data_IF_711779119831
#
_entry.id   IF_711779119831
#
_cell.length_a   1.000
_cell.length_b   1.000
_cell.length_c   1.000
_cell.angle_alpha   90.00
_cell.angle_beta   90.00
_cell.angle_gamma   90.00
#
_symmetry.space_group_name_H-M   'P 1'
#
loop_
_entity.id
_entity.type
_entity.pdbx_description
1 polymer ?
#
# COMPACT_ATOMS: atom_id res chain seq x y z
N UNK A 1 22.46 -11.11 -42.69
CA UNK A 1 22.35 -9.44 -42.11
C UNK A 1 21.13 -9.95 -41.16
N UNK A 2 21.09 -10.09 -39.98
CA UNK A 2 20.15 -10.57 -39.22
C UNK A 2 19.39 -8.75 -38.21
N UNK A 3 17.99 -8.81 -38.57
CA UNK A 3 17.18 -7.67 -38.35
C UNK A 3 17.38 -7.76 -37.15
N UNK A 4 18.15 -6.67 -36.35
CA UNK A 4 17.46 -7.08 -34.85
C UNK A 4 15.65 -5.99 -34.92
N UNK A 5 14.61 -6.68 -34.57
CA UNK A 5 13.37 -5.94 -34.36
C UNK A 5 13.69 -5.49 -33.17
N UNK A 6 13.21 -4.06 -32.75
CA UNK A 6 13.04 -3.15 -31.67
C UNK A 6 11.80 -3.59 -31.20
N UNK A 7 11.87 -4.77 -30.65
CA UNK A 7 10.54 -4.49 -29.69
C UNK A 7 9.68 -3.40 -29.22
N UNK A 8 8.77 -2.19 -29.43
CA UNK A 8 8.36 -0.91 -28.39
C UNK A 8 6.98 -2.02 -27.37
N UNK A 9 7.63 -2.05 -26.32
CA UNK A 9 6.97 -2.45 -25.03
C UNK A 9 5.86 -1.69 -25.34
N UNK A 10 4.41 -1.95 -25.12
CA UNK A 10 3.46 -1.29 -24.70
C UNK A 10 3.59 -0.14 -23.15
N UNK A 11 2.76 0.68 -23.31
CA UNK A 11 2.99 1.40 -22.19
C UNK A 11 2.44 1.02 -21.04
N UNK A 12 3.28 0.69 -20.01
CA UNK A 12 2.89 -0.13 -18.78
C UNK A 12 1.57 1.03 -18.26
N UNK A 13 0.79 -0.50 -17.49
CA UNK A 13 -0.34 -0.36 -16.81
C UNK A 13 -0.57 0.37 -15.59
N UNK A 14 1.07 0.47 -15.12
CA UNK A 14 0.67 0.14 -13.60
C UNK A 14 1.50 1.94 -13.79
N UNK A 15 0.74 2.69 -12.90
CA UNK A 15 1.46 3.86 -12.69
C UNK A 15 1.98 3.91 -11.07
N UNK A 16 3.26 4.49 -11.03
CA UNK A 16 4.32 4.26 -9.77
C UNK A 16 3.76 4.90 -8.27
N UNK A 17 3.78 4.61 -7.67
CA UNK A 17 3.51 4.95 -5.81
C UNK A 17 4.91 5.03 -5.45
N UNK A 18 5.70 5.74 -4.97
CA UNK A 18 6.28 5.39 -3.62
C UNK A 18 5.73 5.08 -2.48
N UNK A 19 5.78 3.78 -1.94
CA UNK A 19 5.43 3.20 -0.49
C UNK A 19 6.69 3.35 0.39
N UNK A 20 6.44 4.18 1.36
CA UNK A 20 7.28 3.79 2.95
C UNK A 20 6.78 3.38 4.24
N UNK A 21 7.24 1.80 4.38
CA UNK A 21 6.78 1.87 5.29
C UNK A 21 7.69 1.28 6.58
N UNK A 22 7.38 2.44 8.07
CA UNK A 22 8.26 1.86 8.88
C UNK A 22 7.55 0.49 9.40
N UNK A 23 9.01 -0.47 10.27
CA UNK A 23 8.97 -1.50 10.59
C UNK A 23 9.39 -1.87 11.75
N UNK A 24 8.94 -2.65 13.09
CA UNK A 24 9.83 -3.02 14.17
C UNK A 24 11.33 -3.17 13.53
N UNK A 25 12.30 -2.45 14.67
CA UNK A 25 13.80 -3.02 14.39
C UNK A 25 14.32 -2.82 12.93
N UNK A 26 13.63 -3.00 11.82
CA UNK A 26 14.00 -2.51 10.53
C UNK A 26 14.06 -0.64 10.22
N UNK A 27 13.41 -0.27 10.72
CA UNK A 27 12.70 1.18 10.64
C UNK A 27 12.56 1.45 9.05
N UNK A 28 12.50 2.42 8.70
CA UNK A 28 11.90 2.84 7.11
C UNK A 28 12.28 2.20 5.90
N UNK A 29 11.54 1.60 5.00
CA UNK A 29 12.13 0.99 4.06
C UNK A 29 11.13 1.93 2.86
N UNK A 30 11.61 1.84 1.50
CA UNK A 30 10.84 2.65 0.89
C UNK A 30 11.17 1.81 -0.74
N UNK A 31 10.29 2.07 -1.62
CA UNK A 31 10.13 1.56 -2.68
C UNK A 31 9.20 2.50 -3.97
N UNK A 32 9.70 2.58 -5.14
CA UNK A 32 8.98 3.06 -6.25
C UNK A 32 8.14 2.10 -7.14
N UNK A 33 8.74 0.54 -6.73
CA UNK A 33 7.91 -0.24 -7.16
C UNK A 33 6.87 -1.08 -6.30
N UNK A 34 5.82 -1.90 -6.82
CA UNK A 34 4.77 -2.69 -6.68
C UNK A 34 5.64 -3.70 -6.13
N UNK A 35 6.47 -3.77 -5.01
CA UNK A 35 7.27 -4.89 -4.33
C UNK A 35 6.44 -5.07 -2.97
N UNK A 36 6.67 -6.27 -2.16
CA UNK A 36 6.64 -6.21 -0.89
C UNK A 36 7.45 -5.49 -0.03
N UNK A 37 6.84 -4.55 1.03
CA UNK A 37 7.18 -3.90 2.08
C UNK A 37 7.30 -3.90 3.29
N UNK A 38 7.49 -4.69 4.26
CA UNK A 38 9.11 -4.48 3.73
C UNK A 38 9.39 -5.75 3.48
N UNK A 39 10.93 -5.56 2.66
CA UNK A 39 11.58 -6.59 2.29
C UNK A 39 11.37 -8.14 2.92
N UNK A 40 11.36 -8.27 4.21
CA UNK A 40 11.38 -8.89 4.99
C UNK A 40 10.41 -8.91 6.16
N UNK A 41 9.16 -10.06 5.81
CA UNK A 41 8.40 -10.00 6.63
C UNK A 41 8.28 -9.65 8.16
N UNK A 42 7.70 -8.58 9.00
CA UNK A 42 8.00 -8.14 10.44
C UNK A 42 7.03 -7.13 10.20
N UNK A 43 6.96 -6.66 11.73
CA UNK A 43 5.37 -5.72 12.43
C UNK A 43 5.77 -4.48 11.54
N UNK A 44 4.59 -4.32 10.70
CA UNK A 44 4.41 -2.72 10.23
C UNK A 44 3.98 -1.79 11.77
N UNK A 45 4.27 -0.75 11.58
CA UNK A 45 3.87 0.24 12.50
C UNK A 45 3.39 1.41 11.93
N UNK A 46 4.25 1.75 11.38
CA UNK A 46 3.30 3.22 10.20
C UNK A 46 3.71 2.80 8.34
N UNK A 47 2.81 3.31 7.82
CA UNK A 47 3.46 3.68 6.22
C UNK A 47 2.74 4.94 5.98
N UNK A 48 3.38 4.99 4.62
CA UNK A 48 2.68 6.48 4.16
C UNK A 48 3.26 6.00 2.42
N UNK A 49 2.38 6.47 1.28
CA UNK A 49 2.05 6.68 -0.10
C UNK A 49 1.90 8.00 -0.38
N UNK A 50 2.52 8.02 -1.39
CA UNK A 50 2.29 9.07 -2.52
C UNK A 50 2.46 8.35 -3.76
N UNK A 51 2.33 9.43 -5.09
CA UNK A 51 1.75 9.69 -6.60
C UNK A 51 3.76 9.98 -6.77
N UNK A 52 4.01 8.93 -7.59
CA UNK A 52 5.87 9.27 -7.93
C UNK A 52 5.61 10.57 -8.96
N UNK A 53 4.64 10.67 -9.38
CA UNK A 53 4.53 11.51 -10.33
C UNK A 53 2.53 12.71 -10.23
N UNK A 54 2.62 13.45 -9.64
CA UNK A 54 1.62 14.10 -9.23
C UNK A 54 -0.10 14.13 -10.54
N UNK A 55 -0.77 13.67 -9.99
CA UNK A 55 -2.28 13.62 -11.04
C UNK A 55 -2.87 14.30 -10.80
N UNK A 56 -3.17 15.56 -11.25
CA UNK A 56 -4.01 16.57 -11.03
C UNK A 56 -5.30 16.32 -10.77
N UNK A 57 -5.88 15.02 -11.76
CA UNK A 57 -7.58 14.74 -11.25
C UNK A 57 -7.51 13.15 -10.03
N UNK A 58 -6.24 13.07 -10.01
CA UNK A 58 -6.36 11.75 -9.08
C UNK A 58 -5.46 12.04 -7.51
N UNK A 59 -6.84 11.70 -6.51
CA UNK A 59 -6.07 11.67 -5.51
C UNK A 59 -6.07 10.39 -4.28
N UNK A 60 -5.00 9.91 -3.53
CA UNK A 60 -4.79 8.93 -3.41
C UNK A 60 -5.11 9.14 -1.54
N UNK A 61 -5.95 8.49 -1.23
CA UNK A 61 -6.30 8.60 0.42
C UNK A 61 -6.04 6.59 1.14
N UNK A 62 -5.90 6.67 2.15
CA UNK A 62 -5.49 5.51 3.02
C UNK A 62 -5.83 5.64 4.45
N UNK A 63 -6.46 4.81 5.14
CA UNK A 63 -6.73 4.42 6.31
C UNK A 63 -5.94 3.19 7.08
N UNK A 64 -5.43 3.18 8.46
CA UNK A 64 -5.44 1.75 8.99
C UNK A 64 -6.30 1.77 10.12
N UNK A 65 -6.18 0.53 10.45
CA UNK A 65 -7.28 0.18 11.88
C UNK A 65 -5.81 -0.07 13.03
N UNK A 66 -5.61 0.39 13.85
CA UNK A 66 -4.98 0.49 14.70
C UNK A 66 -5.62 -0.21 16.26
N UNK A 67 -4.80 -1.04 16.91
CA UNK A 67 -5.09 -1.45 18.48
C UNK A 67 -5.35 -0.53 19.35
N UNK A 68 -6.50 -0.73 19.79
CA UNK A 68 -6.76 0.25 21.02
C UNK A 68 -7.26 1.80 20.62
N UNK A 69 -6.89 1.67 19.48
CA UNK A 69 -7.01 3.06 18.59
C UNK A 69 -8.58 2.95 17.78
N UNK A 70 -8.62 2.11 17.42
CA UNK A 70 -9.37 1.86 15.87
C UNK A 70 -9.04 2.58 14.70
N UNK A 71 -9.99 2.47 13.87
CA UNK A 71 -9.93 3.21 12.60
C UNK A 71 -9.33 4.82 12.63
N UNK A 72 -8.34 5.29 11.79
CA UNK A 72 -7.52 6.33 11.72
C UNK A 72 -8.40 7.18 11.06
N UNK A 73 -9.69 7.10 10.16
CA UNK A 73 -10.07 7.75 9.07
C UNK A 73 -9.18 7.94 7.91
N UNK A 74 -9.72 8.29 6.96
CA UNK A 74 -8.93 8.45 5.44
C UNK A 74 -8.27 9.80 5.63
N UNK A 75 -6.66 9.48 5.75
CA UNK A 75 -5.87 9.91 5.36
C UNK A 75 -5.32 10.53 4.12
N UNK A 76 -5.29 11.59 3.86
CA UNK A 76 -4.74 12.09 2.40
C UNK A 76 -3.26 11.41 2.02
N UNK A 77 -2.82 11.33 0.96
CA UNK A 77 -1.25 11.10 0.39
C UNK A 77 -0.54 12.12 1.09
N UNK A 78 0.75 11.59 1.47
CA UNK A 78 1.92 11.89 2.45
C UNK A 78 1.52 12.19 3.72
N UNK A 79 0.40 11.86 3.91
CA UNK A 79 0.46 11.83 5.72
C UNK A 79 0.70 10.21 6.54
N UNK A 80 0.96 10.25 7.48
CA UNK A 80 2.13 8.56 7.94
C UNK A 80 0.51 8.37 8.59
N UNK A 81 0.78 7.03 8.15
CA UNK A 81 -0.76 6.34 9.07
C UNK A 81 -0.11 5.06 9.80
N UNK A 82 -0.16 5.07 10.87
CA UNK A 82 -0.10 4.30 12.13
C UNK A 82 0.67 5.40 13.03
N UNK A 83 1.21 4.51 13.84
CA UNK A 83 2.20 4.92 14.92
C UNK A 83 3.84 4.52 15.25
N UNK A 84 4.47 5.46 15.20
CA UNK A 84 6.33 4.63 15.55
C UNK A 84 6.27 4.81 16.84
N UNK A 85 6.70 3.52 17.21
CA UNK A 85 7.58 3.53 18.75
C UNK A 85 6.72 3.15 19.68
N UNK A 86 4.87 3.27 19.32
CA UNK A 86 4.28 2.87 20.53
C UNK A 86 3.61 1.44 20.67
N UNK A 87 4.62 0.27 20.11
CA UNK A 87 3.91 -0.44 20.53
C UNK A 87 2.78 -1.49 19.82
N UNK A 88 2.20 -0.18 19.02
CA UNK A 88 0.97 -0.80 18.90
C UNK A 88 0.69 -1.67 17.75
N UNK A 89 -0.39 -2.45 17.52
CA UNK A 89 -1.00 -3.13 15.96
C UNK A 89 -1.14 -2.19 15.15
N UNK A 90 -0.47 -2.64 13.64
CA UNK A 90 -1.54 -1.93 12.52
C UNK A 90 -1.88 -3.50 12.47
N UNK A 91 -3.44 -3.38 12.67
CA UNK A 91 -4.16 -4.72 12.25
C UNK A 91 -5.04 -4.68 10.68
N UNK A 92 -4.92 -3.54 10.15
CA UNK A 92 -5.58 -4.02 8.70
C UNK A 92 -5.37 -1.99 8.26
N UNK A 93 -5.65 -2.24 6.94
CA UNK A 93 -5.37 -1.35 6.28
C UNK A 93 -6.47 -1.02 4.88
N UNK A 94 -6.53 0.03 4.12
CA UNK A 94 -7.14 0.61 3.03
C UNK A 94 -6.72 1.74 2.36
N UNK A 95 -6.60 1.31 0.82
CA UNK A 95 -6.58 2.08 0.07
C UNK A 95 -7.25 2.83 -0.89
N UNK A 96 -7.69 3.85 -1.15
CA UNK A 96 -8.74 4.57 -2.18
C UNK A 96 -8.47 5.60 -3.33
N UNK A 97 -9.13 5.62 -4.24
CA UNK A 97 -8.40 6.61 -4.83
C UNK A 97 -10.12 7.70 -4.82
N UNK A 98 -9.87 9.15 -5.27
CA UNK A 98 -10.84 9.98 -4.99
C UNK A 98 -10.02 11.36 -6.36
N UNK A 99 -11.11 11.98 -6.52
CA UNK A 99 -10.91 13.31 -7.57
C UNK A 99 -11.95 12.55 -9.01
N UNK A 100 -11.87 13.52 -9.80
CA UNK A 100 -12.38 13.21 -11.01
C UNK A 100 -11.71 12.03 -11.90
N UNK A 101 -10.65 11.88 -11.93
CA UNK A 101 -9.42 10.98 -12.69
C UNK A 101 -9.78 9.68 -12.24
N UNK A 102 -10.72 9.45 -10.75
CA UNK A 102 -9.84 8.41 -10.21
C UNK A 102 -10.69 7.39 -10.65
N UNK A 103 -11.60 7.05 -11.50
CA UNK A 103 -12.76 5.93 -12.48
C UNK A 103 -11.64 5.82 -13.55
N UNK A 104 -10.82 6.34 -13.84
CA UNK A 104 -9.76 5.82 -14.76
C UNK A 104 -8.49 4.49 -14.50
N UNK A 105 -8.96 4.55 -13.12
CA UNK A 105 -7.94 3.82 -12.22
C UNK A 105 -8.21 3.00 -11.39
N UNK A 106 -7.53 1.81 -11.10
CA UNK A 106 -7.72 1.19 -9.62
C UNK A 106 -6.36 0.90 -8.50
N UNK A 107 -6.96 1.22 -7.20
CA UNK A 107 -5.49 0.58 -6.71
C UNK A 107 -5.85 -1.06 -6.14
N UNK A 108 -4.73 -1.49 -6.08
CA UNK A 108 -4.59 -2.87 -5.92
C UNK A 108 -3.70 -3.01 -5.02
N UNK A 109 -4.12 -3.95 -3.70
CA UNK A 109 -3.02 -4.14 -2.46
C UNK A 109 -3.38 -5.51 -1.97
N UNK A 110 -2.49 -5.89 -1.17
CA UNK A 110 -2.11 -7.28 -0.69
C UNK A 110 -1.64 -6.91 0.77
N UNK A 111 -1.72 -8.04 1.77
CA UNK A 111 -1.43 -7.93 2.79
C UNK A 111 -0.89 -8.83 3.51
N UNK A 112 0.57 -9.02 4.24
CA UNK A 112 0.86 -10.21 5.02
C UNK A 112 0.15 -10.15 6.68
N UNK A 113 -0.52 -10.74 7.00
CA UNK A 113 -0.94 -11.11 8.26
C UNK A 113 -0.51 -12.26 9.31
N UNK A 114 0.03 -11.32 10.37
CA UNK A 114 0.69 -12.78 11.26
C UNK A 114 -0.48 -14.24 11.63
N UNK A 115 0.02 -15.25 11.30
CA UNK A 115 -0.69 -16.43 11.77
C UNK A 115 -1.85 -16.75 10.11
N UNK A 116 -0.72 -16.31 9.34
CA UNK A 116 -1.72 -16.75 7.71
C UNK A 116 -0.81 -16.77 6.87
N UNK A 117 -1.05 -18.48 5.94
CA UNK A 117 0.35 -19.01 5.31
C UNK A 117 0.09 -17.97 4.14
N UNK A 118 -0.97 -17.11 3.53
CA UNK A 118 -0.91 -16.86 2.23
C UNK A 118 -1.32 -15.41 2.76
N UNK A 119 -0.52 -13.83 1.31
CA UNK A 119 -1.52 -12.82 1.78
C UNK A 119 -2.86 -12.69 1.85
N UNK A 120 -3.23 -11.83 2.24
CA UNK A 120 -4.91 -11.69 1.34
C UNK A 120 -4.48 -10.49 0.57
N UNK A 121 -5.89 -10.83 -0.63
CA UNK A 121 -5.97 -10.12 -1.64
C UNK A 121 -6.07 -10.42 -3.06
N UNK A 122 -5.66 -9.31 -3.97
CA UNK A 122 -5.89 -8.10 -3.76
C UNK A 122 -7.27 -7.66 -3.66
N UNK A 123 -7.15 -6.92 -2.59
CA UNK A 123 -8.08 -5.91 -2.19
C UNK A 123 -8.21 -4.67 -3.15
N UNK A 124 -9.37 -3.83 -3.07
CA UNK A 124 -9.43 -2.79 -3.95
C UNK A 124 -10.21 -1.91 -3.61
N UNK A 125 -9.70 -0.68 -3.91
CA UNK A 125 -10.27 0.65 -3.75
C UNK A 125 -11.46 1.07 -2.87
N UNK A 126 -10.55 0.83 -1.50
CA UNK A 126 -11.41 1.20 -0.30
C UNK A 126 -11.33 0.11 0.75
N UNK A 127 -11.21 -1.07 0.33
CA UNK A 127 -11.78 -2.49 1.19
C UNK A 127 -10.79 -3.01 2.21
N UNK A 128 -10.83 -3.09 3.47
CA UNK A 128 -9.83 -3.49 4.47
C UNK A 128 -8.57 -4.51 3.87
N UNK A 129 -7.46 -4.46 4.43
CA UNK A 129 -6.97 -5.87 3.98
C UNK A 129 -6.52 -5.79 5.49
N UNK A 130 -6.17 -6.97 5.68
CA UNK A 130 -6.04 -7.47 7.64
C UNK A 130 -7.17 -8.07 8.05
N UNK A 131 -6.92 -7.54 9.21
CA UNK A 131 -8.36 -8.44 10.38
C UNK A 131 -8.23 -6.78 11.46
N UNK A 132 -9.91 -6.95 12.20
CA UNK A 132 -10.07 -6.11 13.28
C UNK A 132 -10.27 -6.74 14.31
N UNK A 133 -9.51 -6.28 15.41
CA UNK A 133 -10.00 -6.90 17.21
C UNK A 133 -9.10 -8.03 16.91
N UNK A 134 -8.54 -8.53 15.97
CA UNK A 134 -8.26 -9.84 16.07
C UNK A 134 -6.70 -9.93 16.96
N UNK A 135 -6.57 -9.04 17.07
CA UNK A 135 -4.65 -8.82 17.71
C UNK A 135 -3.63 -9.16 16.89
N UNK A 136 -3.93 -9.46 15.60
CA UNK A 136 -2.86 -9.93 14.88
C UNK A 136 -2.13 -8.46 14.22
N UNK A 137 -1.22 -8.65 14.13
CA UNK A 137 -0.56 -7.38 13.34
C UNK A 137 -0.07 -7.57 11.55
N UNK A 138 -0.33 -6.45 10.76
CA UNK A 138 0.20 -6.86 9.41
C UNK A 138 1.92 -6.76 9.85
N UNK A 139 2.33 -7.71 9.44
CA UNK A 139 3.49 -8.36 8.64
C UNK A 139 4.85 -7.86 7.25
N UNK A 140 3.11 -7.48 6.32
CA UNK A 140 3.76 -7.11 4.92
C UNK A 140 2.50 -6.45 4.50
N UNK A 141 3.30 -5.86 3.45
CA UNK A 141 1.98 -5.11 2.18
C UNK A 141 3.20 -4.95 0.66
N UNK A 142 2.15 -4.82 -0.33
CA UNK A 142 2.38 -4.39 -1.77
C UNK A 142 1.16 -3.57 -2.15
N UNK A 143 1.13 -2.92 -2.73
CA UNK A 143 0.34 -1.48 -3.04
C UNK A 143 0.78 -1.42 -5.27
N UNK A 144 -0.70 -1.39 -5.78
CA UNK A 144 -0.32 -1.41 -6.95
C UNK A 144 -1.56 -0.22 -7.67
N UNK A 145 -0.89 0.56 -8.20
CA UNK A 145 -1.84 1.56 -9.16
C UNK A 145 -2.04 1.01 -10.48
N UNK A 146 -3.35 0.88 -10.96
CA UNK A 146 -3.26 0.48 -12.65
C UNK A 146 -4.61 1.13 -13.10
N UNK A 147 -3.90 1.60 -14.35
CA UNK A 147 -5.03 2.36 -15.31
C UNK A 147 -6.10 1.10 -15.60
N UNK A 148 -7.49 1.33 -15.59
CA UNK A 148 -7.91 0.43 -16.03
C UNK A 148 -8.08 0.09 -18.28
#
# INVERSE_FOLDING_TARGET
MMLASTLNAAPSKTVALVGTVHSEDIGNQSSSRATWLPTQPKRIEQFEFHLKRPMKAVQLEYQCHLQDIGDSGWLPEGTPCGTQGESRRLEAFGIRLRGEGAHLYTVRYWCLVEGMERPMGPLTDGAMCGTTGESRKLLGMQVELVRK
#
